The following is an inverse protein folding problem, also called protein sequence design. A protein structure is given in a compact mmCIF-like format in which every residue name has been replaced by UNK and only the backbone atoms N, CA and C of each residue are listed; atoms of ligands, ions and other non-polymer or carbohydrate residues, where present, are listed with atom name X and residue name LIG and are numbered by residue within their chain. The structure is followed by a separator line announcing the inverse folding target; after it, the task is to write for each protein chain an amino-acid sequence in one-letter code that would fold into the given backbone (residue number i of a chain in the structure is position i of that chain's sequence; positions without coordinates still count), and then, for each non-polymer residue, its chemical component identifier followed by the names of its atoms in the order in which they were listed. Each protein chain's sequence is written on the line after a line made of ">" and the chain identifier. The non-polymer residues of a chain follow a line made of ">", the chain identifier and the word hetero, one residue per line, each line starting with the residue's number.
data_IF_721149231920
#
_entry.id   IF_721149231920
#
_cell.length_a   1.000
_cell.length_b   1.000
_cell.length_c   1.000
_cell.angle_alpha   90.00
_cell.angle_beta   90.00
_cell.angle_gamma   90.00
#
_symmetry.space_group_name_H-M   'P 1'
#
loop_
_entity.id
_entity.type
_entity.pdbx_description
1 polymer ?
#
# COMPACT_ATOMS: atom_id res chain seq x y z
N UNK A 1 -7.55 11.71 -2.95
CA UNK A 1 -6.50 11.87 -1.83
C UNK A 1 -4.91 10.96 -2.39
N UNK A 2 -3.67 11.68 -1.73
CA UNK A 2 -2.69 11.46 -2.34
C UNK A 2 -1.95 10.48 -1.67
N UNK A 3 -0.54 10.34 -1.76
CA UNK A 3 0.15 9.46 -0.50
C UNK A 3 -0.03 9.61 0.78
N UNK A 4 -0.55 8.98 1.95
CA UNK A 4 -0.53 9.08 3.24
C UNK A 4 1.12 8.72 3.61
N UNK A 5 0.95 9.44 5.09
CA UNK A 5 2.26 9.10 5.62
C UNK A 5 2.97 8.01 5.51
N UNK A 6 4.34 8.00 5.26
CA UNK A 6 4.98 6.78 5.09
C UNK A 6 5.96 6.55 6.55
N UNK A 7 5.76 5.43 6.93
CA UNK A 7 6.48 4.89 8.37
C UNK A 7 7.72 3.92 7.87
N UNK A 8 8.99 4.62 8.69
CA UNK A 8 10.19 3.90 9.02
C UNK A 8 10.56 3.58 10.13
N UNK A 9 10.81 1.95 9.97
CA UNK A 9 11.52 1.41 11.05
C UNK A 9 12.67 0.78 10.80
N UNK A 10 13.23 0.35 12.21
CA UNK A 10 14.42 -0.29 11.96
C UNK A 10 14.35 -1.66 12.63
N UNK A 11 13.13 -2.36 12.92
CA UNK A 11 13.09 -3.72 13.96
C UNK A 11 12.11 -4.43 12.93
N UNK A 12 11.74 -5.83 13.15
CA UNK A 12 10.71 -6.48 12.45
C UNK A 12 9.30 -6.12 12.73
N UNK A 13 8.80 -6.09 10.81
CA UNK A 13 7.68 -5.72 10.73
C UNK A 13 6.75 -6.90 11.11
N UNK A 14 5.99 -6.92 12.29
CA UNK A 14 5.54 -7.75 13.35
C UNK A 14 3.62 -7.32 12.85
N UNK A 15 2.57 -8.42 13.27
CA UNK A 15 0.91 -7.95 13.52
C UNK A 15 1.07 -6.81 14.07
N UNK A 16 1.89 -6.83 15.27
CA UNK A 16 1.67 -5.31 16.38
C UNK A 16 1.84 -4.44 15.63
N UNK A 17 3.34 -4.28 14.90
CA UNK A 17 3.94 -3.18 14.63
C UNK A 17 2.71 -2.45 13.36
N UNK A 18 2.09 -3.42 12.45
CA UNK A 18 1.42 -3.02 11.32
C UNK A 18 0.34 -2.25 11.77
N UNK A 19 -0.36 -2.90 12.80
CA UNK A 19 -1.48 -2.46 14.03
C UNK A 19 -1.28 -1.18 14.09
N UNK A 20 -0.10 -0.77 14.99
CA UNK A 20 0.08 0.42 15.51
C UNK A 20 0.68 1.57 13.92
N UNK A 21 0.60 1.17 13.24
CA UNK A 21 1.03 2.04 11.76
C UNK A 21 0.20 2.40 11.82
N UNK A 22 -0.87 1.17 11.35
CA UNK A 22 -2.33 1.89 10.78
C UNK A 22 -3.36 2.71 11.70
N UNK A 23 -3.07 2.39 12.70
CA UNK A 23 -4.13 3.78 14.20
C UNK A 23 -3.13 4.46 13.73
N UNK A 24 -1.73 4.91 13.65
CA UNK A 24 -1.09 6.35 13.53
C UNK A 24 -1.53 6.72 11.94
N UNK A 25 -1.28 6.44 11.34
CA UNK A 25 -1.38 6.78 10.18
C UNK A 25 -2.73 6.35 9.05
N UNK A 26 -3.67 5.61 9.09
CA UNK A 26 -4.62 4.97 8.29
C UNK A 26 -6.00 5.37 9.19
N UNK A 27 -6.14 4.97 10.02
CA UNK A 27 -7.34 5.19 10.90
C UNK A 27 -8.31 5.95 10.87
N UNK A 28 -8.03 7.33 11.31
CA UNK A 28 -7.89 8.77 11.84
C UNK A 28 -8.43 9.36 10.49
N UNK A 29 -7.49 9.28 9.62
CA UNK A 29 -7.36 10.04 8.47
C UNK A 29 -8.41 9.56 7.31
N UNK A 30 -8.36 8.15 6.94
CA UNK A 30 -9.96 7.62 6.42
C UNK A 30 -11.05 7.89 6.81
N UNK A 31 -11.13 7.97 7.96
CA UNK A 31 -12.53 8.06 8.66
C UNK A 31 -13.04 9.43 8.74
N UNK A 32 -11.73 10.48 8.46
CA UNK A 32 -12.24 11.35 8.31
C UNK A 32 -12.62 12.00 7.13
N UNK A 33 -11.32 11.50 5.93
CA UNK A 33 -11.85 11.84 4.26
C UNK A 33 -12.89 10.96 3.54
N UNK A 34 -12.95 10.01 4.61
CA UNK A 34 -14.10 9.26 3.82
C UNK A 34 -15.26 8.35 4.95
N UNK A 35 -15.62 8.87 5.77
CA UNK A 35 -16.16 8.51 6.68
C UNK A 35 -15.78 7.01 7.05
N UNK A 36 -16.90 6.10 7.24
CA UNK A 36 -16.88 4.78 7.45
C UNK A 36 -17.43 3.88 6.39
N UNK A 37 -17.03 4.60 5.12
CA UNK A 37 -17.75 3.40 3.71
C UNK A 37 -16.24 3.39 3.11
N UNK A 38 -14.64 3.22 3.51
CA UNK A 38 -13.67 3.42 3.04
C UNK A 38 -13.47 1.52 2.43
N UNK A 39 -12.78 1.50 1.97
CA UNK A 39 -12.13 -0.09 1.75
C UNK A 39 -10.81 -0.43 1.99
N UNK A 40 -9.95 -0.96 2.73
CA UNK A 40 -9.02 -1.52 3.34
C UNK A 40 -8.18 -2.52 1.92
N UNK A 41 -7.31 -2.53 0.88
CA UNK A 41 -6.46 -3.59 0.19
C UNK A 41 -5.71 -3.57 0.82
N UNK A 42 -4.91 -4.64 0.95
CA UNK A 42 -3.67 -5.03 1.22
C UNK A 42 -3.67 -6.75 0.63
N UNK A 43 -1.83 -7.35 0.91
CA UNK A 43 -1.73 -8.39 0.40
C UNK A 43 -2.18 -9.46 1.60
N UNK A 44 -1.98 -10.90 1.71
CA UNK A 44 -2.05 -11.75 2.19
C UNK A 44 -0.88 -11.97 2.82
N UNK A 45 0.08 -11.26 2.94
CA UNK A 45 1.00 -11.55 4.62
C UNK A 45 0.46 -12.05 5.50
N UNK A 46 1.54 -13.00 6.56
CA UNK A 46 1.11 -13.23 7.40
C UNK A 46 1.02 -12.04 8.76
N UNK A 47 1.61 -11.39 8.53
CA UNK A 47 1.48 -10.05 9.68
C UNK A 47 0.05 -9.31 8.99
N UNK A 48 -0.47 -9.19 8.31
CA UNK A 48 -1.80 -8.75 7.76
C UNK A 48 -3.00 -9.80 8.21
N UNK A 49 -2.98 -11.29 8.31
CA UNK A 49 -3.71 -12.71 8.03
C UNK A 49 -3.41 -12.94 9.37
N UNK A 50 -2.70 -12.60 10.19
CA UNK A 50 -3.11 -13.70 11.34
C UNK A 50 -4.02 -12.95 12.81
N UNK A 51 -4.08 -13.70 13.23
CA UNK A 51 -5.39 -13.84 14.76
C UNK A 51 -5.46 -11.82 15.19
N UNK A 52 -4.43 -11.70 15.75
CA UNK A 52 -4.12 -10.14 16.31
C UNK A 52 -4.80 -9.35 15.39
N UNK A 53 -4.10 -9.18 14.13
CA UNK A 53 -4.27 -8.26 12.71
C UNK A 53 -6.05 -8.27 12.76
N UNK A 54 -6.10 -9.76 12.34
CA UNK A 54 -7.82 -9.68 11.91
C UNK A 54 -8.77 -9.45 12.87
N UNK A 55 -8.23 -9.65 14.20
CA UNK A 55 -9.39 -9.34 15.36
C UNK A 55 -9.55 -8.03 15.55
N UNK A 56 -8.63 -7.15 15.52
CA UNK A 56 -8.19 -5.42 15.43
C UNK A 56 -9.01 -4.85 14.32
N UNK A 57 -8.81 -5.99 12.75
CA UNK A 57 -9.28 -4.92 11.70
C UNK A 57 -10.98 -5.08 11.73
N UNK A 58 -11.20 -6.51 12.51
CA UNK A 58 -13.27 -6.34 12.60
C UNK A 58 -13.60 -5.69 13.70
N UNK A 59 -12.90 -4.66 13.91
CA UNK A 59 -13.19 -3.63 15.21
C UNK A 59 -12.86 -2.04 14.71
N UNK A 60 -12.34 -2.36 13.77
CA UNK A 60 -11.37 -0.64 13.07
C UNK A 60 -11.26 -0.54 11.90
N UNK A 61 -11.81 -1.46 10.75
CA UNK A 61 -11.58 -1.63 9.57
C UNK A 61 -13.01 -2.01 8.84
N UNK A 62 -13.95 -0.56 8.47
CA UNK A 62 -15.20 -0.91 8.18
C UNK A 62 -15.60 -1.96 6.55
N UNK A 63 -14.48 -1.77 5.83
CA UNK A 63 -14.84 -2.64 4.37
C UNK A 63 -13.24 -3.54 4.46
N UNK A 64 -13.27 -4.59 3.81
CA UNK A 64 -12.15 -4.91 3.36
C UNK A 64 -12.45 -5.91 2.12
N UNK A 65 -11.31 -5.48 1.10
CA UNK A 65 -11.15 -6.48 -0.43
C UNK A 65 -10.66 -8.20 0.27
N UNK A 66 -11.58 -8.66 -0.39
CA UNK A 66 -10.72 -10.28 -0.75
C UNK A 66 -9.56 -10.15 -1.61
N UNK A 67 -8.31 -10.27 -1.13
CA UNK A 67 -7.40 -10.33 -2.19
C UNK A 67 -7.20 -11.70 -3.03
N UNK A 68 -6.76 -11.95 -3.74
CA UNK A 68 -6.50 -13.29 -4.56
C UNK A 68 -4.29 -13.52 -4.39
N UNK A 69 -4.50 -14.68 -3.72
CA UNK A 69 -3.02 -14.75 -3.11
C UNK A 69 -1.89 -14.71 -4.48
N UNK A 70 -0.64 -14.27 -4.40
CA UNK A 70 0.32 -14.30 -5.65
C UNK A 70 -0.28 -13.32 -6.62
N UNK A 71 -0.79 -11.94 -6.28
CA UNK A 71 -1.79 -11.56 -7.37
C UNK A 71 -0.82 -10.14 -7.11
N UNK A 72 0.07 -9.92 -6.97
CA UNK A 72 1.16 -8.25 -7.21
C UNK A 72 1.05 -7.65 -8.68
N UNK A 73 0.43 -8.53 -9.39
CA UNK A 73 0.02 -7.77 -10.52
C UNK A 73 -1.39 -7.08 -10.71
N UNK A 74 -2.34 -7.57 -9.74
CA UNK A 74 -3.50 -6.80 -9.48
C UNK A 74 -3.33 -5.88 -8.61
N UNK A 75 -2.01 -5.22 -7.95
CA UNK A 75 -1.89 -4.59 -6.59
C UNK A 75 -1.66 -2.83 -7.37
N UNK A 76 -2.30 -1.90 -7.08
CA UNK A 76 -2.21 -0.62 -7.79
C UNK A 76 -0.42 0.19 -6.88
N UNK A 77 -0.32 -0.43 -6.08
CA UNK A 77 0.71 0.19 -4.91
C UNK A 77 2.14 -0.24 -5.68
N UNK A 78 2.15 -1.33 -6.61
CA UNK A 78 3.40 -2.22 -6.84
C UNK A 78 3.98 -1.29 -8.20
N UNK A 79 3.24 -0.90 -8.81
CA UNK A 79 3.68 -0.02 -10.15
C UNK A 79 3.83 1.75 -9.12
N UNK A 80 3.42 2.21 -8.29
CA UNK A 80 3.88 2.87 -7.40
C UNK A 80 5.60 3.04 -7.14
N UNK A 81 5.41 1.75 -6.02
CA UNK A 81 6.44 1.24 -5.52
C UNK A 81 8.09 1.26 -6.45
N UNK A 82 7.61 0.46 -7.99
CA UNK A 82 8.35 0.17 -9.11
C UNK A 82 8.97 2.23 -9.25
N UNK A 83 8.33 3.14 -9.58
CA UNK A 83 8.70 4.16 -9.78
C UNK A 83 9.64 5.13 -8.38
N UNK A 84 8.86 4.53 -7.52
CA UNK A 84 9.08 5.12 -6.10
C UNK A 84 11.34 4.38 -5.84
N UNK A 85 11.40 3.28 -6.30
CA UNK A 85 12.32 2.60 -5.88
C UNK A 85 13.88 3.01 -7.28
N UNK A 86 12.74 3.35 -8.30
CA UNK A 86 13.77 4.03 -9.72
C UNK A 86 14.16 5.56 -9.12
N UNK A 87 13.10 6.74 -8.47
CA UNK A 87 13.49 7.67 -8.09
C UNK A 87 14.35 7.57 -6.89
N UNK A 88 14.38 6.37 -6.02
CA UNK A 88 15.21 6.41 -4.78
C UNK A 88 17.24 6.25 -5.94
N UNK A 89 16.97 4.82 -6.42
CA UNK A 89 17.81 4.68 -6.88
C UNK A 89 18.77 5.55 -8.26
N UNK A 90 18.47 6.75 -8.32
CA UNK A 90 18.90 8.14 -9.43
C UNK A 90 19.46 8.80 -8.23
N UNK A 91 18.97 8.69 -6.68
CA UNK A 91 19.43 9.59 -5.69
C UNK A 91 21.04 8.86 -5.19
N UNK A 92 20.92 7.55 -5.39
CA UNK A 92 22.23 7.14 -4.48
C UNK A 92 22.84 7.10 -3.32
N UNK A 93 21.62 7.21 -2.47
CA UNK A 93 22.75 7.36 -1.18
C UNK A 93 23.25 6.73 -0.31
N UNK A 94 24.17 7.05 0.07
CA UNK A 94 25.46 6.54 0.80
C UNK A 94 25.10 6.64 2.25
N UNK A 95 24.38 6.54 3.02
CA UNK A 95 24.18 6.59 4.37
C UNK A 95 22.41 6.14 4.80
N UNK A 96 22.34 5.91 6.31
CA UNK A 96 20.68 5.75 6.58
C UNK A 96 20.07 6.62 6.61
N UNK A 97 20.42 7.76 6.74
CA UNK A 97 20.25 9.25 7.29
C UNK A 97 19.94 9.95 5.45
N UNK A 98 20.66 9.59 4.49
CA UNK A 98 20.24 10.08 3.15
C UNK A 98 19.47 9.26 2.49
N UNK A 99 19.47 8.49 2.98
CA UNK A 99 17.90 7.06 2.66
C UNK A 99 17.11 7.72 2.73
N UNK A 100 16.88 7.77 4.20
CA UNK A 100 15.27 8.27 5.28
C UNK A 100 15.19 9.33 4.15
N UNK A 101 15.87 10.37 4.32
CA UNK A 101 15.42 11.53 3.94
C UNK A 101 15.65 11.12 2.30
N UNK A 102 15.67 10.74 1.64
CA UNK A 102 15.54 10.42 0.08
C UNK A 102 14.36 9.23 0.15
N UNK A 103 13.55 8.50 0.73
CA UNK A 103 12.51 7.93 0.77
C UNK A 103 11.49 9.09 1.18
N UNK A 104 11.35 10.19 2.04
CA UNK A 104 10.13 10.49 2.56
C UNK A 104 10.13 12.32 1.38
N UNK A 105 11.27 12.46 1.18
CA UNK A 105 11.21 13.62 -0.21
C UNK A 105 10.55 12.94 -1.50
N UNK A 106 10.78 12.07 -1.77
CA UNK A 106 10.13 11.29 -3.01
C UNK A 106 8.79 10.93 -2.61
N UNK A 107 8.38 10.07 -0.97
CA UNK A 107 7.31 9.59 -1.26
C UNK A 107 6.05 11.07 -1.07
N UNK A 108 6.68 12.12 -0.66
CA UNK A 108 5.97 13.48 -0.41
C UNK A 108 5.24 14.17 -1.91
N UNK A 109 6.39 13.53 -2.96
CA UNK A 109 6.31 14.60 -4.04
C UNK A 109 5.35 13.76 -5.09
N UNK A 110 4.36 12.78 -4.87
CA UNK A 110 3.60 12.12 -5.26
C UNK A 110 2.17 12.63 -4.85
N UNK A 111 2.06 13.21 -5.57
CA UNK A 111 0.66 14.28 -5.73
C UNK A 111 -0.43 13.37 -5.86
N UNK A 112 -2.46 14.14 -5.52
CA UNK A 112 -2.80 13.01 -5.98
C UNK A 112 -2.82 12.25 -7.50
N UNK A 113 -2.81 13.56 -8.30
CA UNK A 113 -2.50 13.49 -9.93
C UNK A 113 -1.82 12.49 -10.16
N UNK A 114 -0.31 12.26 -10.06
CA UNK A 114 0.54 11.05 -10.19
C UNK A 114 -0.12 10.13 -9.57
N UNK A 115 -0.93 9.72 -8.61
CA UNK A 115 -1.33 8.68 -8.06
C UNK A 115 -2.24 8.00 -8.81
N UNK A 116 -3.19 8.84 -8.98
CA UNK A 116 -4.51 8.64 -9.65
C UNK A 116 -4.71 7.63 -11.04
N UNK A 117 -3.58 7.75 -12.16
CA UNK A 117 -3.75 6.80 -12.78
C UNK A 117 -2.87 5.43 -12.53
N UNK A 118 -2.55 4.84 -11.39
CA UNK A 118 -2.09 3.63 -10.72
C UNK A 118 -3.31 3.38 -10.44
N UNK A 119 -4.47 4.10 -9.15
CA UNK A 119 -5.51 3.45 -9.00
C UNK A 119 -6.47 2.83 -10.21
N UNK A 120 -6.55 3.75 -11.18
CA UNK A 120 -7.60 3.34 -12.23
C UNK A 120 -7.09 2.50 -13.24
N UNK A 121 -6.11 1.91 -13.62
CA UNK A 121 -5.24 1.19 -14.15
C UNK A 121 -5.87 -0.08 -13.26
N UNK A 122 -6.47 0.04 -12.24
CA UNK A 122 -7.18 -1.88 -11.95
C UNK A 122 -7.93 -2.50 -12.13
N UNK A 123 -8.71 -1.76 -13.02
CA UNK A 123 -9.95 -2.00 -14.07
C UNK A 123 -10.05 -2.71 -15.19
N UNK A 124 -8.83 -2.47 -15.68
CA UNK A 124 -8.25 -2.79 -17.15
C UNK A 124 -7.08 -4.25 -16.50
N UNK A 125 -6.80 -4.42 -15.74
CA UNK A 125 -5.81 -5.49 -14.96
C UNK A 125 -6.91 -6.81 -14.78
N UNK A 126 -7.63 -6.30 -13.76
CA UNK A 126 -8.67 -7.19 -13.36
C UNK A 126 -9.33 -7.97 -14.75
N UNK A 127 -9.68 -6.65 -15.75
CA UNK A 127 -10.18 -7.61 -17.15
C UNK A 127 -9.40 -8.03 -17.32
N UNK A 128 -7.87 -8.32 -17.62
CA UNK A 128 -7.08 -8.85 -18.45
C UNK A 128 -6.72 -10.45 -17.76
N UNK A 129 -6.73 -9.90 -16.46
CA UNK A 129 -6.94 -11.61 -15.76
C UNK A 129 -7.81 -12.31 -15.71
N UNK A 130 -9.16 -12.03 -15.80
CA UNK A 130 -10.19 -12.98 -16.06
C UNK A 130 -10.28 -13.19 -17.80
N UNK A 131 -9.66 -12.10 -18.91
CA UNK A 131 -9.55 -13.00 -19.88
C UNK A 131 -8.24 -13.78 -20.03
N UNK A 132 -7.22 -13.84 -19.16
CA UNK A 132 -6.28 -14.78 -19.03
C UNK A 132 -6.79 -16.23 -18.26
N UNK A 133 -7.99 -16.31 -17.90
CA UNK A 133 -8.36 -17.06 -16.65
C UNK A 133 -7.63 -17.70 -15.25
N UNK A 134 -7.63 -16.40 -14.63
CA UNK A 134 -6.90 -15.55 -12.92
C UNK A 134 -5.00 -15.73 -13.49
N UNK A 135 -4.59 -16.24 -14.79
CA UNK A 135 -3.17 -16.22 -15.35
C UNK A 135 -2.67 -14.72 -14.99
N UNK A 136 -1.12 -14.89 -14.74
CA UNK A 136 -0.55 -13.79 -15.08
C UNK A 136 -1.32 -12.70 -15.81
N UNK A 137 -0.63 -11.07 -15.56
CA UNK A 137 -0.81 -10.00 -16.69
C UNK A 137 0.44 -9.73 -16.65
N UNK A 138 0.76 -9.30 -18.39
CA UNK A 138 1.55 -8.19 -18.57
C UNK A 138 0.87 -7.08 -18.43
N UNK A 139 1.32 -6.09 -17.18
CA UNK A 139 0.98 -4.38 -16.87
C UNK A 139 2.27 -3.48 -16.77
#
# INVERSE_FOLDING_TARGET
>A
MGATPFSIFTENFNQLRYISTLNEYLIEQANALYGNVWILQEDNSPVHTGKVAKAWKSQFVPHRINWPPNSPDLAPIENLCGVFKRRLMVRAPKTVEQLKKGIIEIWQSFDPEFIRPFCLSMEKRIKLCLKNKGGKIRY
#
